data_IF_426330945755
#
_entry.id   IF_426330945755
#
_cell.length_a   1.000
_cell.length_b   1.000
_cell.length_c   1.000
_cell.angle_alpha   90.00
_cell.angle_beta   90.00
_cell.angle_gamma   90.00
#
_symmetry.space_group_name_H-M   'P 1'
#
loop_
_entity.id
_entity.type
_entity.pdbx_description
1 polymer ?
#
# COMPACT_ATOMS: atom_id res chain seq x y z
N UNK A 1 8.59 -2.80 -12.53
CA UNK A 1 10.32 -2.25 -12.40
C UNK A 1 11.05 -3.64 -12.82
N UNK A 2 10.33 -4.65 -13.00
CA UNK A 2 11.04 -5.57 -13.62
C UNK A 2 12.34 -5.35 -14.55
N UNK A 3 11.78 -4.32 -15.79
CA UNK A 3 13.03 -3.73 -16.66
C UNK A 3 13.97 -2.90 -16.03
N UNK A 4 13.95 -2.25 -14.84
CA UNK A 4 15.19 -1.43 -14.21
C UNK A 4 15.77 -2.32 -13.40
N UNK A 5 15.37 -3.68 -13.37
CA UNK A 5 16.13 -4.55 -12.47
C UNK A 5 17.27 -4.83 -13.44
N UNK A 6 16.64 -5.55 -14.88
CA UNK A 6 17.46 -5.99 -15.90
C UNK A 6 18.39 -5.36 -16.19
N UNK A 7 18.34 -3.59 -16.59
CA UNK A 7 19.15 -2.73 -16.40
C UNK A 7 19.95 -2.16 -15.34
N UNK A 8 19.77 -2.64 -14.35
CA UNK A 8 20.81 -2.75 -13.03
C UNK A 8 22.06 -3.89 -13.18
N UNK A 9 21.23 -5.06 -13.85
CA UNK A 9 21.93 -6.62 -13.97
C UNK A 9 22.69 -6.13 -15.14
N UNK A 10 22.32 -5.29 -16.04
CA UNK A 10 23.47 -5.49 -17.65
C UNK A 10 24.27 -4.17 -17.10
N UNK A 11 24.12 -3.31 -16.09
CA UNK A 11 25.06 -2.06 -15.64
C UNK A 11 26.60 -3.29 -14.88
N UNK A 12 25.74 -4.29 -13.90
CA UNK A 12 26.82 -4.65 -13.18
C UNK A 12 27.47 -5.77 -13.74
N UNK A 13 26.96 -6.44 -14.64
CA UNK A 13 27.31 -7.35 -15.16
C UNK A 13 28.67 -6.49 -16.62
N UNK A 14 28.43 -5.65 -17.10
CA UNK A 14 29.22 -5.24 -17.70
C UNK A 14 30.59 -4.57 -16.92
N UNK A 15 30.53 -3.33 -16.03
CA UNK A 15 31.16 -3.72 -14.83
C UNK A 15 32.27 -4.57 -14.30
N UNK A 16 31.51 -5.55 -14.01
CA UNK A 16 32.26 -7.24 -13.83
C UNK A 16 33.07 -7.58 -14.81
N UNK A 17 32.58 -7.52 -15.97
CA UNK A 17 32.95 -7.95 -17.29
C UNK A 17 34.67 -7.03 -17.60
N UNK A 18 34.95 -5.83 -17.32
CA UNK A 18 35.56 -4.92 -18.05
C UNK A 18 36.65 -4.58 -16.65
N UNK A 19 35.96 -4.85 -15.54
CA UNK A 19 36.70 -4.36 -14.27
C UNK A 19 37.09 -5.37 -13.26
N UNK A 20 36.43 -6.71 -13.57
CA UNK A 20 36.63 -7.81 -12.61
C UNK A 20 35.34 -7.59 -11.77
N UNK A 21 35.40 -9.13 -10.92
CA UNK A 21 33.89 -9.68 -9.95
C UNK A 21 34.04 -8.42 -8.37
N UNK A 22 32.63 -7.73 -9.04
CA UNK A 22 32.99 -6.38 -8.29
C UNK A 22 31.57 -6.23 -7.39
N UNK A 23 30.16 -6.06 -8.50
CA UNK A 23 28.87 -6.15 -8.37
C UNK A 23 28.01 -7.34 -7.92
N UNK A 24 27.37 -7.80 -6.91
CA UNK A 24 26.48 -8.64 -6.61
C UNK A 24 25.33 -8.58 -8.02
N UNK A 25 24.87 -9.44 -8.78
CA UNK A 25 24.15 -9.27 -10.10
C UNK A 25 22.30 -9.56 -9.46
N UNK A 26 21.26 -8.61 -9.47
CA UNK A 26 20.67 -8.16 -8.67
C UNK A 26 19.66 -9.56 -9.44
N UNK A 27 18.71 -10.23 -8.54
CA UNK A 27 17.39 -10.29 -9.46
C UNK A 27 15.94 -10.12 -8.98
N UNK A 28 14.91 -9.89 -9.95
CA UNK A 28 13.81 -9.59 -9.95
C UNK A 28 13.01 -10.07 -8.79
N UNK A 29 12.81 -9.66 -8.01
CA UNK A 29 11.55 -10.47 -6.86
C UNK A 29 9.98 -9.91 -7.27
N UNK A 30 9.07 -11.09 -7.95
CA UNK A 30 8.05 -10.19 -8.47
C UNK A 30 7.02 -10.98 -7.29
N UNK A 31 6.25 -10.26 -6.91
CA UNK A 31 4.89 -11.21 -6.02
C UNK A 31 3.79 -11.45 -7.23
N UNK A 32 3.76 -12.67 -6.59
CA UNK A 32 3.02 -13.66 -7.64
C UNK A 32 1.15 -12.73 -7.85
N UNK A 33 0.69 -12.24 -6.67
CA UNK A 33 -0.48 -11.53 -6.16
C UNK A 33 -0.21 -9.65 -6.11
N UNK A 34 -0.35 -8.72 -6.40
CA UNK A 34 -0.31 -7.66 -6.21
C UNK A 34 -2.15 -7.21 -6.15
N UNK A 35 -3.05 -7.68 -5.56
CA UNK A 35 -4.44 -7.49 -5.57
C UNK A 35 -4.20 -5.51 -5.52
N UNK A 36 -5.45 -5.58 -6.95
CA UNK A 36 -5.29 -4.25 -7.13
C UNK A 36 -6.44 -3.78 -6.35
N UNK A 37 -6.56 -2.50 -5.59
CA UNK A 37 -7.46 -1.99 -4.42
C UNK A 37 -7.94 -1.35 -5.18
N UNK A 38 -9.19 -1.72 -5.41
CA UNK A 38 -10.23 -0.57 -5.90
C UNK A 38 -10.12 1.46 -4.86
N UNK A 39 -10.43 2.33 -5.24
CA UNK A 39 -10.90 3.22 -5.44
C UNK A 39 -12.06 3.85 -5.25
N UNK A 40 -12.77 4.92 -4.79
CA UNK A 40 -14.26 5.31 -4.53
C UNK A 40 -15.18 5.35 -5.40
N UNK A 41 -14.32 5.07 -7.04
CA UNK A 41 -15.06 5.11 -8.20
C UNK A 41 -15.04 3.69 -8.99
N UNK A 42 -14.39 2.49 -8.19
CA UNK A 42 -14.13 1.59 -8.89
C UNK A 42 -12.98 1.52 -9.84
N UNK A 43 -12.85 2.55 -10.15
CA UNK A 43 -11.24 2.25 -10.82
C UNK A 43 -10.24 1.83 -10.02
N UNK A 44 -8.59 1.11 -10.33
CA UNK A 44 -7.42 0.90 -9.24
C UNK A 44 -7.40 2.68 -8.68
N UNK A 45 -7.14 2.45 -6.76
CA UNK A 45 -6.66 3.38 -6.25
C UNK A 45 -5.80 4.18 -6.82
N UNK A 46 -5.41 5.74 -6.87
CA UNK A 46 -4.64 6.38 -7.32
C UNK A 46 -5.23 7.69 -6.58
N UNK A 47 -3.78 8.11 -5.99
CA UNK A 47 -3.82 9.66 -5.88
C UNK A 47 -4.13 10.58 -6.76
N UNK A 48 -3.63 10.28 -8.32
CA UNK A 48 -3.66 10.89 -9.70
C UNK A 48 -5.52 11.19 -10.14
N UNK A 49 -6.09 10.08 -9.62
CA UNK A 49 -7.41 9.91 -9.80
C UNK A 49 -8.82 11.12 -9.18
N UNK A 50 -7.66 11.31 -7.42
CA UNK A 50 -8.77 11.38 -6.56
C UNK A 50 -9.40 10.68 -6.58
N UNK A 51 -9.13 9.32 -6.20
CA UNK A 51 -10.60 8.12 -5.76
C UNK A 51 -9.44 7.27 -4.66
N UNK A 52 -8.76 8.30 -3.82
CA UNK A 52 -8.25 7.58 -2.90
C UNK A 52 -8.83 7.87 -1.16
N UNK A 53 -8.57 6.81 -0.60
CA UNK A 53 -8.59 6.90 0.89
C UNK A 53 -7.46 6.91 1.61
N UNK A 54 -7.36 8.12 2.25
CA UNK A 54 -6.26 8.16 2.99
C UNK A 54 -6.02 7.49 4.42
N UNK A 55 -4.93 7.00 4.68
CA UNK A 55 -4.91 6.20 5.73
C UNK A 55 -4.66 7.20 7.10
N UNK A 56 -3.84 8.41 6.95
CA UNK A 56 -3.68 9.58 8.08
C UNK A 56 -4.63 10.63 7.93
N UNK A 57 -5.25 10.93 7.03
CA UNK A 57 -6.28 12.09 6.92
C UNK A 57 -7.24 12.19 8.44
N UNK A 58 -7.90 13.50 8.47
CA UNK A 58 -8.97 13.38 9.75
C UNK A 58 -10.24 12.61 9.31
N UNK A 59 -10.79 12.32 10.45
CA UNK A 59 -11.81 11.59 10.64
C UNK A 59 -12.93 11.84 9.74
N UNK A 60 -12.92 13.09 10.03
CA UNK A 60 -14.35 13.53 9.17
C UNK A 60 -14.15 13.66 7.51
N UNK A 61 -13.04 13.48 7.46
CA UNK A 61 -12.60 13.62 5.71
C UNK A 61 -12.80 12.14 5.11
N UNK A 62 -12.06 11.24 5.64
CA UNK A 62 -12.40 9.66 5.65
C UNK A 62 -13.57 8.94 5.67
N UNK A 63 -14.86 9.56 6.49
CA UNK A 63 -15.85 9.58 6.22
C UNK A 63 -16.74 9.87 5.43
N UNK A 64 -16.26 11.50 4.86
CA UNK A 64 -16.66 12.17 3.99
C UNK A 64 -16.37 11.27 2.15
N UNK A 65 -15.30 10.41 2.56
CA UNK A 65 -14.67 9.70 0.88
C UNK A 65 -15.52 8.45 0.87
N UNK A 66 -15.68 7.77 2.64
CA UNK A 66 -16.31 6.17 2.81
C UNK A 66 -17.50 6.15 2.00
N UNK A 67 -18.50 7.39 3.12
CA UNK A 67 -19.74 8.17 2.15
C UNK A 67 -20.24 7.75 1.01
N UNK A 68 -18.79 8.38 0.10
CA UNK A 68 -19.06 8.79 -1.52
C UNK A 68 -18.67 8.07 -2.23
N UNK A 69 -18.48 6.34 -1.63
CA UNK A 69 -18.46 5.29 -2.48
C UNK A 69 -19.22 5.38 -3.57
N UNK A 70 -19.21 5.13 -5.02
CA UNK A 70 -20.07 4.96 -6.14
C UNK A 70 -20.62 3.45 -5.70
N UNK A 71 -21.81 3.58 -6.01
CA UNK A 71 -22.52 2.10 -5.88
C UNK A 71 -24.19 2.24 -6.88
N UNK A 72 -23.99 1.21 -7.25
CA UNK A 72 -25.57 1.01 -8.42
C UNK A 72 -26.88 1.91 -7.54
N UNK A 73 -28.17 1.86 -8.09
CA UNK A 73 -29.45 2.29 -7.45
C UNK A 73 -30.41 1.69 -6.93
N UNK A 74 -29.75 -0.09 -6.67
CA UNK A 74 -30.32 -0.61 -6.09
C UNK A 74 -30.95 -0.41 -4.67
N UNK A 75 -32.40 -0.28 -3.91
CA UNK A 75 -33.01 -0.07 -2.89
C UNK A 75 -32.63 -1.34 -1.95
N UNK A 76 -32.29 -0.78 -0.59
CA UNK A 76 -32.25 -1.66 0.34
C UNK A 76 -32.94 -3.45 -0.03
N UNK A 77 -34.62 -3.23 -0.16
CA UNK A 77 -34.99 -4.63 -0.20
C UNK A 77 -34.29 -5.35 -1.32
N UNK A 78 -33.68 -4.50 -2.43
CA UNK A 78 -33.65 -5.49 -3.63
C UNK A 78 -32.24 -6.39 -3.40
N UNK A 79 -31.88 -7.49 -3.73
CA UNK A 79 -30.97 -8.67 -3.51
C UNK A 79 -30.24 -8.03 -4.40
N UNK A 80 -28.46 -8.51 -4.26
CA UNK A 80 -27.59 -8.10 -5.11
C UNK A 80 -26.62 -9.51 -5.01
N UNK A 81 -26.89 -10.22 -6.35
CA UNK A 81 -26.53 -11.20 -6.31
C UNK A 81 -24.45 -10.93 -6.52
N UNK A 82 -23.98 -9.95 -7.35
CA UNK A 82 -22.85 -9.39 -7.41
C UNK A 82 -22.40 -9.00 -5.92
N UNK A 83 -22.62 -8.84 -5.11
CA UNK A 83 -21.99 -8.12 -3.92
C UNK A 83 -20.91 -8.71 -3.76
N UNK A 84 -20.21 -9.30 -3.59
CA UNK A 84 -18.66 -9.93 -4.25
C UNK A 84 -17.77 -8.56 -4.93
N UNK A 85 -18.41 -7.94 -6.02
CA UNK A 85 -17.59 -7.19 -6.81
C UNK A 85 -18.31 -5.44 -5.88
N UNK A 86 -18.70 -5.64 -5.19
CA UNK A 86 -19.51 -4.05 -4.57
C UNK A 86 -17.60 -3.74 -4.10
N UNK A 87 -17.80 -2.35 -4.50
CA UNK A 87 -16.79 -1.72 -3.89
C UNK A 87 -16.48 -1.62 -2.10
N UNK A 88 -17.76 -0.71 -1.55
CA UNK A 88 -17.59 -1.25 -0.38
C UNK A 88 -16.76 -3.03 0.29
N UNK A 89 -17.78 -3.63 -0.20
CA UNK A 89 -17.38 -5.42 0.12
C UNK A 89 -15.61 -5.37 0.05
N UNK A 90 -15.41 -5.04 -1.28
CA UNK A 90 -14.07 -5.25 -1.68
C UNK A 90 -12.94 -4.83 -0.67
N UNK A 91 -13.29 -2.95 -0.02
CA UNK A 91 -12.59 -2.08 0.79
C UNK A 91 -12.36 -2.90 2.07
N UNK A 92 -14.09 -3.31 2.58
CA UNK A 92 -14.03 -4.07 3.68
C UNK A 92 -13.11 -5.66 4.21
N UNK A 93 -13.07 -6.17 2.79
CA UNK A 93 -12.13 -7.53 2.81
C UNK A 93 -10.88 -7.13 3.41
N UNK A 94 -9.93 -5.94 3.47
CA UNK A 94 -9.11 -5.48 3.55
C UNK A 94 -8.76 -5.05 4.93
N UNK A 95 -9.55 -4.31 5.68
CA UNK A 95 -10.02 -4.00 7.01
C UNK A 95 -10.45 -4.54 8.05
N UNK A 96 -11.70 -5.63 8.03
CA UNK A 96 -12.23 -6.24 8.97
C UNK A 96 -12.34 -7.47 8.56
N UNK A 97 -12.17 -8.39 9.89
CA UNK A 97 -12.60 -9.68 9.78
C UNK A 97 -12.72 -10.44 8.34
N UNK A 98 -12.63 -11.48 7.83
CA UNK A 98 -12.84 -12.39 6.96
C UNK A 98 -14.59 -12.83 7.04
N UNK A 99 -14.41 -13.09 8.10
CA UNK A 99 -16.52 -13.35 8.41
C UNK A 99 -16.82 -12.24 8.30
N UNK A 100 -16.66 -10.92 9.05
CA UNK A 100 -17.31 -9.72 9.00
C UNK A 100 -18.09 -9.37 7.81
N UNK A 101 -16.81 -9.05 6.89
CA UNK A 101 -16.84 -8.75 5.25
C UNK A 101 -17.67 -9.87 4.70
N UNK A 102 -17.53 -11.39 4.66
CA UNK A 102 -18.67 -12.29 3.97
C UNK A 102 -19.79 -12.14 4.87
N UNK A 103 -20.39 -11.89 5.85
CA UNK A 103 -21.79 -11.52 6.39
C UNK A 103 -22.38 -10.51 5.45
N UNK A 104 -21.61 -9.63 5.52
CA UNK A 104 -22.35 -8.28 4.69
C UNK A 104 -22.32 -8.44 3.50
N UNK A 105 -21.49 -9.01 2.99
CA UNK A 105 -21.78 -10.25 1.29
C UNK A 105 -22.89 -10.55 1.55
N UNK A 106 -23.21 -11.76 2.14
CA UNK A 106 -24.65 -12.02 2.14
C UNK A 106 -25.68 -11.93 1.94
N UNK A 107 -25.36 -10.97 3.26
CA UNK A 107 -27.05 -10.18 3.23
C UNK A 107 -27.25 -9.11 2.28
N UNK A 108 -25.80 -8.71 1.69
CA UNK A 108 -26.13 -7.57 0.21
C UNK A 108 -26.66 -8.25 -0.67
N UNK A 109 -26.53 -9.99 -1.01
CA UNK A 109 -27.09 -10.93 -1.55
C UNK A 109 -28.46 -11.22 -1.42
N UNK A 110 -29.23 -11.57 0.45
CA UNK A 110 -30.47 -12.43 0.42
C UNK A 110 -31.33 -11.02 0.06
N UNK A 111 -30.73 -9.63 0.09
CA UNK A 111 -31.98 -8.37 0.48
C UNK A 111 -31.82 -7.76 1.55
N UNK A 112 -32.29 -6.82 1.65
CA UNK A 112 -32.48 -6.16 3.30
C UNK A 112 -31.29 -5.15 3.86
N UNK A 113 -30.72 -5.04 3.31
CA UNK A 113 -29.07 -4.01 3.43
C UNK A 113 -28.89 -3.65 2.79
N UNK A 114 -28.90 -1.89 2.82
CA UNK A 114 -28.78 -0.86 2.45
C UNK A 114 -27.28 -0.31 2.52
N UNK A 115 -26.62 0.46 1.13
CA UNK A 115 -25.77 0.56 1.23
C UNK A 115 -25.18 1.59 2.37
N UNK A 116 -25.67 2.20 2.58
CA UNK A 116 -25.80 3.31 3.73
C UNK A 116 -24.78 3.16 5.15
N UNK A 117 -25.83 1.64 5.44
CA UNK A 117 -24.81 1.08 6.69
C UNK A 117 -23.70 0.56 6.30
N UNK A 118 -23.73 -0.40 5.43
CA UNK A 118 -22.52 -1.18 4.66
C UNK A 118 -21.49 -0.25 4.67
N UNK A 119 -21.86 1.34 4.26
CA UNK A 119 -20.45 2.42 4.30
C UNK A 119 -20.28 2.71 5.16
N UNK A 120 -21.36 2.89 6.30
CA UNK A 120 -21.12 3.18 7.86
C UNK A 120 -20.05 2.03 8.54
N UNK A 121 -20.35 0.80 8.19
CA UNK A 121 -19.67 -0.23 8.90
C UNK A 121 -18.15 -0.44 8.46
N UNK A 122 -18.09 0.00 6.71
CA UNK A 122 -17.09 -0.13 6.44
C UNK A 122 -16.29 1.41 7.08
N UNK A 123 -16.53 2.48 7.42
CA UNK A 123 -16.06 3.59 8.13
C UNK A 123 -15.47 2.97 9.32
N UNK A 124 -16.69 2.09 10.23
CA UNK A 124 -15.96 1.94 11.64
C UNK A 124 -14.56 1.35 11.49
N UNK A 125 -14.69 0.20 10.85
CA UNK A 125 -13.13 -1.08 10.50
C UNK A 125 -12.03 -0.15 10.32
N UNK A 126 -12.79 0.47 8.91
CA UNK A 126 -11.49 1.12 8.44
C UNK A 126 -10.36 2.29 9.46
N UNK A 127 -11.66 3.04 9.75
CA UNK A 127 -11.04 4.29 11.17
C UNK A 127 -10.39 3.00 12.30
N UNK A 128 -10.82 1.97 12.81
CA UNK A 128 -10.36 1.46 14.02
C UNK A 128 -9.40 0.50 13.66
N UNK A 129 -9.36 0.27 11.73
CA UNK A 129 -8.01 -0.59 11.97
C UNK A 129 -6.30 -0.26 11.74
N UNK A 130 -6.43 1.09 11.35
CA UNK A 130 -5.65 2.20 11.72
C UNK A 130 -5.13 3.01 12.98
N UNK A 131 -6.28 2.40 13.42
CA UNK A 131 -6.28 3.54 14.95
C UNK A 131 -4.70 3.37 15.72
N UNK A 132 -4.03 2.77 16.06
CA UNK A 132 -2.76 2.77 16.49
C UNK A 132 -1.79 2.80 15.20
N UNK A 133 -2.01 2.96 14.13
CA UNK A 133 -0.96 3.32 13.54
C UNK A 133 -0.84 5.14 13.11
N UNK A 134 -2.11 5.82 13.64
CA UNK A 134 -2.19 7.44 13.60
C UNK A 134 -1.89 7.45 14.82
N UNK A 135 -2.64 7.07 15.58
CA UNK A 135 -1.42 7.20 17.19
C UNK A 135 0.07 6.71 16.74
N UNK A 136 0.98 6.20 16.68
CA UNK A 136 1.86 6.21 16.33
C UNK A 136 2.63 7.06 15.52
N UNK A 137 2.07 7.46 14.19
CA UNK A 137 2.61 8.60 13.39
C UNK A 137 2.34 10.19 13.79
N UNK A 138 1.32 10.20 15.06
CA UNK A 138 1.07 11.55 15.72
C UNK A 138 2.13 11.32 16.45
N UNK A 139 2.58 10.61 17.52
CA UNK A 139 3.90 10.38 18.49
C UNK A 139 5.33 11.17 17.45
N UNK A 140 5.16 10.21 16.05
CA UNK A 140 6.31 10.86 15.67
C UNK A 140 6.49 11.78 15.14
N UNK A 141 5.30 12.00 14.51
CA UNK A 141 5.23 13.62 14.18
C UNK A 141 5.77 14.52 15.64
N UNK A 142 5.25 14.57 16.21
CA UNK A 142 5.55 15.59 17.45
C UNK A 142 6.90 15.03 18.37
N UNK A 143 7.72 14.06 17.79
CA UNK A 143 8.91 14.06 18.16
C UNK A 143 9.82 13.64 16.90
N UNK A 144 9.79 14.71 16.26
CA UNK A 144 11.02 14.74 14.55
C UNK A 144 12.15 14.65 14.87
N UNK A 145 13.00 15.15 16.18
CA UNK A 145 14.26 14.63 16.99
C UNK A 145 14.78 12.84 16.83
N UNK A 146 13.42 12.15 17.66
CA UNK A 146 13.83 10.67 17.02
C UNK A 146 13.50 10.12 15.93
N UNK A 147 12.86 10.88 15.13
CA UNK A 147 13.00 10.61 13.35
C UNK A 147 13.92 10.93 13.11
N UNK A 148 14.63 11.66 12.91
CA UNK A 148 16.02 12.40 12.34
C UNK A 148 16.90 11.28 12.84
N UNK A 149 16.80 10.99 14.04
CA UNK A 149 17.43 9.90 14.84
C UNK A 149 18.11 9.17 14.20
N UNK A 150 16.65 7.85 14.19
CA UNK A 150 16.28 6.79 13.51
C UNK A 150 16.77 6.82 12.04
N UNK A 151 16.31 7.86 11.36
CA UNK A 151 17.11 7.91 10.03
C UNK A 151 18.70 7.80 10.01
N UNK A 152 18.83 8.95 10.47
CA UNK A 152 20.29 8.90 10.30
C UNK A 152 21.49 7.64 11.15
N UNK A 153 20.85 6.97 11.85
CA UNK A 153 21.15 5.58 12.53
C UNK A 153 21.38 4.80 10.94
N UNK A 154 19.86 4.88 10.44
CA UNK A 154 19.69 4.08 9.13
C UNK A 154 20.32 4.42 8.08
N UNK A 155 21.05 5.35 7.66
CA UNK A 155 21.66 6.28 6.78
C UNK A 155 23.37 5.63 7.04
N UNK A 156 23.81 5.55 8.42
CA UNK A 156 25.10 5.13 8.65
C UNK A 156 25.43 4.24 8.65
N UNK A 157 24.61 2.65 8.89
CA UNK A 157 24.50 1.52 8.71
C UNK A 157 24.95 1.22 6.84
N UNK A 158 23.53 1.93 6.00
CA UNK A 158 23.43 1.96 4.58
C UNK A 158 25.14 2.26 4.17
N UNK A 159 25.80 3.63 4.85
CA UNK A 159 26.57 4.31 4.13
C UNK A 159 28.08 3.18 4.73
N UNK A 160 28.00 2.73 5.79
CA UNK A 160 28.81 1.43 5.76
C UNK A 160 29.21 0.55 5.28
N UNK A 161 28.25 0.03 4.47
CA UNK A 161 28.36 -1.23 3.59
C UNK A 161 28.38 -0.64 2.63
N UNK A 162 27.94 0.56 1.93
CA UNK A 162 28.12 1.20 0.72
C UNK A 162 29.18 1.19 0.19
N UNK A 163 30.22 2.03 1.24
CA UNK A 163 31.86 2.33 1.34
C UNK A 163 32.64 1.11 1.23
N UNK A 164 32.54 -0.08 1.43
CA UNK A 164 32.94 -1.21 1.29
C UNK A 164 32.56 -1.36 -0.11
N UNK A 165 31.49 -1.81 -0.97
CA UNK A 165 30.89 -1.44 -2.40
C UNK A 165 31.89 -0.74 -2.86
N UNK A 166 31.52 0.59 -2.89
CA UNK A 166 32.44 1.77 -3.71
C UNK A 166 33.83 1.61 -3.82
N UNK A 167 34.16 1.34 -2.70
CA UNK A 167 35.93 1.19 -2.53
C UNK A 167 36.36 0.06 -3.34
N UNK A 168 35.66 -1.23 -3.26
CA UNK A 168 36.24 -2.58 -4.30
C UNK A 168 36.03 -2.11 -6.16
N UNK A 169 34.91 -1.69 -5.63
CA UNK A 169 34.80 -0.58 -7.11
C UNK A 169 35.47 0.31 -7.93
N UNK A 170 36.20 1.11 -6.88
CA UNK A 170 37.12 2.33 -7.50
C UNK A 170 38.84 1.59 -7.33
N UNK A 171 39.15 0.64 -6.64
CA UNK A 171 40.03 -0.07 -6.82
C UNK A 171 40.19 -0.71 -7.99
N UNK A 172 39.07 -1.39 -8.55
CA UNK A 172 38.56 -2.30 -9.73
C UNK A 172 39.18 -1.54 -10.70
N UNK A 173 39.00 -0.20 -10.68
CA UNK A 173 38.63 0.80 -11.78
C UNK A 173 39.90 1.43 -11.68
N UNK A 174 41.11 1.15 -10.93
CA UNK A 174 42.27 1.90 -11.05
C UNK A 174 41.81 3.49 -10.40
N UNK A 175 41.47 3.77 -9.64
CA UNK A 175 40.66 4.93 -9.06
C UNK A 175 41.28 5.01 -7.89
N UNK A 176 41.97 4.50 -6.89
CA UNK A 176 42.45 3.91 -6.01
C UNK A 176 43.26 2.65 -5.82
#
# INVERSE_FOLDING_TARGET
QKQHVEVTRDIAIKFNNTYGETFVIPEPQIREEVAVVPGTDGQKMSKSYGNTIEIFAEEKAIRKKIMGIVMDSRTPQEPKPDAENNLAVQLLKLVAPEETAKDFENRLCAGGLGYGDLKKALFEYYWNYFAAARQKRAELAANLDYVNQVLAAGAAKARALAQKVLKRARQASGLE
#
